data_IF_519790744791
#
_entry.id   IF_519790744791
#
_cell.length_a   1.000
_cell.length_b   1.000
_cell.length_c   1.000
_cell.angle_alpha   90.00
_cell.angle_beta   90.00
_cell.angle_gamma   90.00
#
_symmetry.space_group_name_H-M   'P 1'
#
loop_
_entity.id
_entity.type
_entity.pdbx_description
1 polymer ?
#
# COMPACT_ATOMS: atom_id res chain seq x y z
N UNK A 1 -14.23 1.81 -7.35
CA UNK A 1 -12.64 1.28 -7.74
C UNK A 1 -12.37 0.36 -6.65
N UNK A 2 -11.27 -0.80 -7.44
CA UNK A 2 -11.27 -2.03 -6.92
C UNK A 2 -10.45 -1.36 -5.89
N UNK A 3 -10.58 -1.52 -4.77
CA UNK A 3 -9.68 -1.54 -3.66
C UNK A 3 -8.42 -3.14 -3.46
N UNK A 4 -7.65 -2.98 -3.70
CA UNK A 4 -6.60 -4.23 -3.16
C UNK A 4 -5.93 -4.03 -1.68
N UNK A 5 -6.29 -3.16 -1.08
CA UNK A 5 -5.93 -2.96 0.50
C UNK A 5 -7.15 -3.11 1.26
N UNK A 6 -6.85 -3.95 2.48
CA UNK A 6 -7.58 -3.91 3.81
C UNK A 6 -7.19 -2.58 3.99
N UNK A 7 -8.03 -1.87 4.68
CA UNK A 7 -8.56 -1.03 5.45
C UNK A 7 -7.99 -0.65 6.47
N UNK A 8 -8.52 -1.87 7.22
CA UNK A 8 -7.92 -2.16 8.92
C UNK A 8 -6.91 -2.17 8.70
N UNK A 9 -6.04 -3.33 8.31
CA UNK A 9 -4.47 -2.93 8.32
C UNK A 9 -4.14 -2.01 7.94
N UNK A 10 -4.43 -0.87 7.14
CA UNK A 10 -3.68 0.49 6.85
C UNK A 10 -4.29 0.92 7.45
N UNK A 11 -5.52 1.35 8.58
CA UNK A 11 -5.73 1.77 9.69
C UNK A 11 -4.94 1.65 10.82
N UNK A 12 -4.51 -0.15 11.45
CA UNK A 12 -3.41 -0.48 12.35
C UNK A 12 -2.03 -0.05 11.67
N UNK A 13 -1.77 0.61 10.79
CA UNK A 13 -0.45 1.06 10.44
C UNK A 13 -0.34 2.40 11.50
N UNK A 14 0.31 2.41 12.41
CA UNK A 14 1.13 3.87 13.09
C UNK A 14 1.32 5.10 12.28
N UNK A 15 0.64 6.05 12.52
CA UNK A 15 1.58 7.60 11.90
C UNK A 15 3.23 7.69 12.10
N UNK A 16 3.77 8.24 11.26
CA UNK A 16 5.54 7.80 10.59
C UNK A 16 5.60 7.34 10.42
N UNK A 17 5.45 6.13 10.79
CA UNK A 17 5.75 4.70 10.56
C UNK A 17 6.16 4.17 8.66
N UNK A 18 6.93 3.68 8.26
CA UNK A 18 7.22 3.06 7.14
C UNK A 18 6.52 1.94 6.81
N UNK A 19 5.71 1.48 5.89
CA UNK A 19 5.42 0.15 6.18
C UNK A 19 5.32 -0.20 4.05
N UNK A 20 5.02 -1.77 3.85
CA UNK A 20 4.93 -2.05 2.11
C UNK A 20 3.47 -2.56 2.29
N UNK A 21 3.53 -2.94 0.74
CA UNK A 21 2.33 -2.89 0.40
C UNK A 21 1.68 -4.61 0.90
N UNK A 22 2.79 -4.99 0.90
CA UNK A 22 1.98 -6.56 1.76
C UNK A 22 1.86 -6.50 2.86
N UNK A 23 2.02 -5.13 3.89
CA UNK A 23 1.31 -5.05 4.94
C UNK A 23 -0.20 -4.80 5.29
N UNK A 24 -0.31 -4.60 4.51
CA UNK A 24 -1.84 -3.80 3.95
C UNK A 24 -2.69 -4.53 2.99
N UNK A 25 -2.05 -5.58 2.09
CA UNK A 25 -2.90 -6.16 0.75
C UNK A 25 -4.09 -7.27 1.84
N UNK A 26 -4.99 -6.71 1.20
CA UNK A 26 -6.38 -7.78 1.45
C UNK A 26 -5.75 -9.49 1.31
N UNK A 27 -5.78 -10.23 2.32
CA UNK A 27 -5.31 -11.78 2.57
C UNK A 27 -6.26 -12.76 1.51
N UNK A 28 -7.68 -12.18 0.96
CA UNK A 28 -8.29 -12.85 -0.40
C UNK A 28 -8.18 -12.69 -1.26
N UNK A 29 -6.46 -11.90 -1.65
CA UNK A 29 -6.44 -11.72 -2.80
C UNK A 29 -5.45 -13.11 -3.01
N UNK A 30 -5.58 -13.55 -4.95
CA UNK A 30 -4.68 -13.92 -5.17
C UNK A 30 -2.91 -13.50 -5.22
N UNK A 31 -2.22 -14.37 -4.27
CA UNK A 31 -0.83 -13.63 -4.35
C UNK A 31 -0.76 -13.87 -6.05
N UNK A 32 -0.84 -14.73 -6.94
CA UNK A 32 -0.64 -15.06 -8.36
C UNK A 32 -0.41 -12.95 -9.01
N UNK A 33 -1.05 -12.25 -9.14
CA UNK A 33 -1.64 -11.03 -9.19
C UNK A 33 -1.23 -10.05 -7.96
N UNK A 34 -0.21 -10.75 -6.79
CA UNK A 34 0.01 -8.69 -5.99
C UNK A 34 1.14 -8.15 -6.51
N UNK A 35 1.80 -8.57 -7.87
CA UNK A 35 2.77 -7.22 -8.48
C UNK A 35 1.79 -6.46 -9.30
N UNK A 36 0.57 -6.97 -9.80
CA UNK A 36 -0.11 -5.89 -10.51
C UNK A 36 -1.24 -5.03 -9.60
N UNK A 37 -1.19 -5.94 -8.24
CA UNK A 37 -2.34 -4.98 -7.52
C UNK A 37 -1.21 -4.06 -6.72
N UNK A 38 0.17 -4.60 -6.45
CA UNK A 38 1.26 -3.64 -5.97
C UNK A 38 1.21 -2.24 -6.44
N UNK A 39 1.59 -2.25 -8.30
CA UNK A 39 1.41 -1.38 -9.30
C UNK A 39 0.20 -0.61 -8.82
N UNK A 40 -1.07 -1.13 -8.76
CA UNK A 40 -2.26 -0.15 -8.64
C UNK A 40 -2.34 0.43 -7.45
N UNK A 41 -1.89 -0.03 -6.12
CA UNK A 41 -1.61 0.80 -5.13
C UNK A 41 -0.77 1.85 -4.96
N UNK A 42 0.58 1.84 -5.86
CA UNK A 42 1.12 2.46 -5.39
C UNK A 42 0.85 4.12 -6.76
N UNK A 43 0.13 3.78 -7.93
CA UNK A 43 -0.68 4.35 -8.32
C UNK A 43 -1.69 5.46 -7.77
N UNK A 44 -2.45 5.08 -7.07
CA UNK A 44 -3.42 5.30 -5.86
C UNK A 44 -3.03 6.00 -5.20
N UNK A 45 -1.94 5.99 -4.20
CA UNK A 45 -1.28 6.68 -3.37
C UNK A 45 -0.63 7.93 -3.85
N UNK A 46 -0.14 7.49 -5.46
CA UNK A 46 0.33 9.02 -6.04
C UNK A 46 -0.66 9.95 -6.72
N UNK A 47 -1.70 9.49 -7.06
CA UNK A 47 -2.82 9.81 -7.08
C UNK A 47 -3.48 10.89 -6.21
N UNK A 48 -3.09 10.67 -5.04
CA UNK A 48 -4.33 11.02 -3.52
C UNK A 48 -5.17 9.87 -3.05
N UNK A 49 -5.21 9.21 -3.75
CA UNK A 49 -6.54 8.24 -3.29
C UNK A 49 -6.83 7.77 -2.16
N UNK A 50 -5.43 7.31 -1.70
CA UNK A 50 -5.11 6.99 -0.05
C UNK A 50 -4.91 8.24 0.28
N UNK A 51 -5.76 8.42 1.59
CA UNK A 51 -5.58 9.42 2.32
C UNK A 51 -4.35 9.20 3.64
N UNK A 52 -3.73 10.03 3.76
CA UNK A 52 -2.92 9.81 5.10
C UNK A 52 -1.55 9.02 4.47
N UNK A 53 -1.63 8.63 3.13
CA UNK A 53 -0.29 7.77 3.04
C UNK A 53 0.69 8.25 1.93
N UNK A 54 1.63 8.36 2.16
CA UNK A 54 2.85 9.09 0.90
C UNK A 54 3.76 7.62 0.67
N UNK A 55 4.44 8.07 -0.71
CA UNK A 55 5.54 7.21 -1.32
C UNK A 55 6.72 8.37 -0.29
N UNK A 56 7.89 7.12 0.40
CA UNK A 56 8.64 7.71 0.85
C UNK A 56 10.17 6.59 0.21
N UNK A 57 9.94 5.84 0.12
CA UNK A 57 11.36 5.52 -0.93
C UNK A 57 11.07 4.52 -1.70
N UNK A 58 11.49 4.23 -2.95
CA UNK A 58 11.64 2.90 -3.37
C UNK A 58 13.21 2.41 -3.32
N UNK A 59 13.15 0.97 -2.71
CA UNK A 59 14.41 0.39 -2.67
C UNK A 59 14.24 -0.76 -4.01
N UNK A 60 15.69 -1.28 -3.96
CA UNK A 60 15.94 -2.47 -5.10
C UNK A 60 14.94 -3.09 -5.03
N UNK A 61 14.13 -3.97 -4.17
CA UNK A 61 13.69 -5.18 -3.81
C UNK A 61 12.16 -4.69 -3.22
N UNK A 62 11.79 -3.68 -2.80
CA UNK A 62 10.20 -2.90 -2.84
C UNK A 62 10.03 -1.57 -2.94
N UNK A 63 8.89 -0.72 -2.89
CA UNK A 63 8.10 0.18 -2.45
C UNK A 63 7.93 0.37 -0.99
N UNK A 64 8.08 1.68 -0.31
CA UNK A 64 7.91 2.01 1.16
C UNK A 64 7.13 2.97 0.85
N UNK A 65 6.03 3.41 1.52
CA UNK A 65 4.68 3.99 2.08
C UNK A 65 4.68 4.62 3.53
N UNK A 66 4.38 5.84 4.13
CA UNK A 66 4.54 6.54 5.35
C UNK A 66 3.38 6.96 5.82
N UNK A 67 2.62 6.64 6.60
CA UNK A 67 1.57 7.13 7.33
C UNK A 67 1.51 8.37 7.67
N UNK A 68 0.80 9.22 7.41
CA UNK A 68 0.61 10.66 8.04
C UNK A 68 0.26 10.71 8.96
#
# INVERSE_FOLDING_TARGET
MKNYVDLDKLEKVPKGILFGYRDVVDDTLDNSEHSKYGEVFKSQVEEGLINNVTIEKETDARMLYKKL
#
